data_IF_329788723352
#
_entry.id   IF_329788723352
#
_cell.length_a   1.000
_cell.length_b   1.000
_cell.length_c   1.000
_cell.angle_alpha   90.00
_cell.angle_beta   90.00
_cell.angle_gamma   90.00
#
_symmetry.space_group_name_H-M   'P 1'
#
loop_
_entity.id
_entity.type
_entity.pdbx_description
1 polymer ?
#
# COMPACT_ATOMS: atom_id res chain seq x y z
N UNK A 1 -3.45 -8.35 -38.03
CA UNK A 1 -3.26 -6.89 -37.91
C UNK A 1 -4.05 -6.36 -36.89
N UNK A 2 -3.41 -5.37 -36.13
CA UNK A 2 -3.75 -4.55 -34.71
C UNK A 2 -4.88 -4.12 -34.54
N UNK A 3 -5.47 -4.99 -33.72
CA UNK A 3 -6.75 -4.19 -32.64
C UNK A 3 -6.60 -3.01 -32.04
N UNK A 4 -6.54 -2.34 -32.13
CA UNK A 4 -6.37 -0.57 -31.13
C UNK A 4 -7.16 -1.21 -30.07
N UNK A 5 -6.07 -1.39 -28.96
CA UNK A 5 -7.27 -0.93 -27.76
C UNK A 5 -6.53 0.80 -27.10
N UNK A 6 -7.09 1.54 -27.78
CA UNK A 6 -6.81 3.11 -27.60
C UNK A 6 -8.71 3.16 -26.59
N UNK A 7 -8.44 2.56 -25.23
CA UNK A 7 -9.38 2.76 -24.10
C UNK A 7 -8.86 4.17 -23.75
N UNK A 8 -9.35 5.53 -23.86
CA UNK A 8 -9.64 6.34 -23.49
C UNK A 8 -8.92 6.39 -22.31
N UNK A 9 -7.95 7.27 -22.58
CA UNK A 9 -6.91 8.22 -21.54
C UNK A 9 -7.36 9.85 -21.71
N UNK A 10 -8.32 10.36 -21.37
CA UNK A 10 -9.17 11.57 -21.35
C UNK A 10 -9.95 11.33 -20.15
N UNK A 11 -9.21 11.60 -19.19
CA UNK A 11 -9.60 12.04 -17.59
C UNK A 11 -9.12 12.03 -16.35
N UNK A 12 -7.69 12.24 -17.16
CA UNK A 12 -6.64 12.43 -15.78
C UNK A 12 -6.14 13.42 -15.45
N UNK A 13 -6.77 14.60 -15.60
CA UNK A 13 -6.60 16.01 -15.61
C UNK A 13 -6.87 16.93 -14.38
N UNK A 14 -7.43 16.88 -13.64
CA UNK A 14 -8.05 17.62 -12.61
C UNK A 14 -8.30 16.80 -11.05
N UNK A 15 -8.24 15.76 -10.90
CA UNK A 15 -8.32 14.81 -9.88
C UNK A 15 -6.74 14.18 -9.07
N UNK A 16 -5.26 14.75 -10.00
CA UNK A 16 -3.86 14.30 -9.11
C UNK A 16 -4.43 14.89 -7.80
N UNK A 17 -5.15 15.68 -6.33
CA UNK A 17 -4.64 16.64 -5.66
C UNK A 17 -5.58 15.93 -4.35
N UNK A 18 -4.59 16.16 -3.25
CA UNK A 18 -4.73 15.71 -1.85
C UNK A 18 -4.08 14.04 -2.15
N UNK A 19 -4.76 12.77 -2.68
CA UNK A 19 -4.71 11.79 -2.85
C UNK A 19 -2.80 11.11 -2.80
N UNK A 20 -2.79 11.96 -3.67
CA UNK A 20 -1.40 10.92 -4.16
C UNK A 20 -0.43 11.44 -2.82
N UNK A 21 -0.23 12.57 -2.80
CA UNK A 21 0.67 13.18 -1.69
C UNK A 21 0.71 11.90 -0.41
N UNK A 22 -0.76 11.60 0.41
CA UNK A 22 -1.27 10.93 1.33
C UNK A 22 -0.71 9.83 1.08
N UNK A 23 -0.35 9.52 -0.30
CA UNK A 23 -0.20 7.47 -0.77
C UNK A 23 1.38 7.93 -0.83
N UNK A 24 2.07 8.55 -0.63
CA UNK A 24 3.34 8.80 -0.49
C UNK A 24 3.97 8.93 0.65
N UNK A 25 3.58 9.60 1.59
CA UNK A 25 3.72 9.71 3.02
C UNK A 25 3.18 8.19 3.40
N UNK A 26 2.21 8.00 3.44
CA UNK A 26 1.81 6.19 4.03
C UNK A 26 3.01 5.50 3.41
N UNK A 27 3.32 5.36 1.54
CA UNK A 27 3.99 4.45 2.02
C UNK A 27 5.65 5.10 2.27
N UNK A 28 6.28 5.69 2.48
CA UNK A 28 7.35 5.97 3.10
C UNK A 28 7.13 5.63 4.77
N UNK A 29 6.08 5.63 5.30
CA UNK A 29 5.37 5.62 6.63
C UNK A 29 5.69 4.02 6.77
N UNK A 30 5.01 3.23 6.14
CA UNK A 30 4.74 2.02 5.67
C UNK A 30 6.41 0.92 5.51
N UNK A 31 6.91 1.74 4.98
CA UNK A 31 8.26 0.75 4.12
C UNK A 31 9.28 0.94 5.44
N UNK A 32 9.28 2.27 6.09
CA UNK A 32 10.25 2.25 7.47
C UNK A 32 9.61 1.28 8.76
N UNK A 33 8.62 1.07 9.14
CA UNK A 33 7.79 0.53 9.42
C UNK A 33 8.25 -1.13 9.59
N UNK A 34 7.87 -1.70 7.93
CA UNK A 34 8.16 -3.26 7.78
C UNK A 34 9.15 -3.04 7.60
N UNK A 35 10.24 -2.74 7.08
CA UNK A 35 11.03 -3.56 6.52
C UNK A 35 12.21 -2.54 6.27
N UNK A 36 12.85 -0.90 7.22
CA UNK A 36 13.19 0.24 7.03
C UNK A 36 13.77 0.43 5.86
N UNK A 37 12.73 0.28 4.96
CA UNK A 37 13.15 0.18 3.22
C UNK A 37 13.84 -0.73 2.38
N UNK A 38 13.63 -1.92 3.04
CA UNK A 38 14.26 -2.75 2.35
C UNK A 38 13.56 -3.54 1.67
N UNK A 39 13.96 -3.80 -0.10
CA UNK A 39 12.97 -4.50 -0.99
C UNK A 39 13.30 -5.49 -1.20
N UNK A 40 14.10 -6.01 -0.80
CA UNK A 40 14.41 -7.40 -1.35
C UNK A 40 14.64 -8.36 0.05
N UNK A 41 14.10 -8.42 0.46
CA UNK A 41 14.12 -9.17 2.38
C UNK A 41 12.25 -10.14 2.15
N UNK A 42 12.70 -11.14 2.79
CA UNK A 42 11.31 -11.91 2.76
C UNK A 42 11.54 -11.95 4.50
N UNK A 43 10.04 -12.03 5.38
CA UNK A 43 10.20 -12.32 6.91
C UNK A 43 9.80 -13.87 7.05
N UNK A 44 10.14 -14.48 8.08
CA UNK A 44 9.80 -15.75 8.28
C UNK A 44 8.55 -16.17 8.22
N UNK A 45 7.73 -15.57 8.40
CA UNK A 45 6.07 -15.65 8.09
C UNK A 45 5.65 -15.35 6.02
N UNK A 46 6.52 -15.26 5.16
CA UNK A 46 6.50 -15.28 3.84
C UNK A 46 5.61 -13.85 3.48
N UNK A 47 6.30 -12.69 4.24
CA UNK A 47 5.86 -11.45 3.84
C UNK A 47 6.91 -11.10 3.12
N UNK A 48 6.56 -9.82 2.20
CA UNK A 48 7.60 -9.52 0.91
C UNK A 48 7.97 -8.82 0.82
N UNK A 49 9.07 -8.18 0.43
CA UNK A 49 9.59 -6.91 0.20
C UNK A 49 9.33 -5.68 1.08
N UNK A 50 10.12 -4.43 0.61
CA UNK A 50 9.43 -3.45 1.33
C UNK A 50 8.59 -2.86 2.12
N UNK A 51 7.64 -3.09 1.56
CA UNK A 51 6.06 -3.11 2.01
C UNK A 51 5.85 -4.31 3.16
N UNK A 52 6.65 -5.44 2.86
CA UNK A 52 6.06 -6.94 3.71
C UNK A 52 4.66 -7.07 3.48
N UNK A 53 4.94 -7.29 1.92
CA UNK A 53 2.97 -8.08 1.56
C UNK A 53 2.68 -9.16 1.87
N UNK A 54 1.74 -9.30 2.12
CA UNK A 54 0.93 -10.84 2.48
C UNK A 54 0.58 -11.39 1.08
N UNK A 55 0.19 -12.73 1.25
CA UNK A 55 0.06 -13.36 -0.50
C UNK A 55 -1.29 -13.23 -1.06
N UNK A 56 -2.04 -12.91 0.06
CA UNK A 56 -3.41 -12.24 0.09
C UNK A 56 -3.80 -10.67 -0.64
N UNK A 57 -3.17 -10.07 -0.01
CA UNK A 57 -2.69 -8.62 -0.47
C UNK A 57 -2.67 -9.02 -2.00
N UNK A 58 -1.44 -9.60 -2.33
CA UNK A 58 -0.91 -9.88 -3.90
C UNK A 58 -1.72 -9.84 -4.38
N UNK A 59 -2.55 -11.12 -4.23
CA UNK A 59 -3.72 -11.36 -5.21
C UNK A 59 -5.20 -11.01 -5.31
N UNK A 60 -5.43 -9.14 -4.23
CA UNK A 60 -6.14 -8.80 -4.08
C UNK A 60 -6.10 -7.60 -5.11
N UNK A 61 -4.60 -7.19 -5.33
CA UNK A 61 -4.05 -6.08 -6.23
C UNK A 61 -3.93 -7.10 -8.09
N UNK A 62 -4.03 -8.31 -7.71
CA UNK A 62 -3.62 -8.61 -9.48
C UNK A 62 -2.11 -8.91 -9.32
N UNK A 63 -1.35 -8.66 -8.93
CA UNK A 63 0.01 -9.08 -8.95
C UNK A 63 0.47 -10.69 -8.22
N UNK A 64 -0.42 -11.30 -7.50
CA UNK A 64 -0.89 -12.81 -8.01
C UNK A 64 -1.62 -13.62 -8.49
N UNK A 65 -1.53 -14.43 -8.94
CA UNK A 65 -3.49 -15.16 -9.93
C UNK A 65 -3.91 -15.68 -9.31
N UNK A 66 -5.37 -15.11 -8.77
CA UNK A 66 -6.22 -15.37 -8.17
C UNK A 66 -6.84 -16.05 -8.02
N UNK A 67 -6.85 -16.80 -9.46
CA UNK A 67 -7.61 -18.32 -10.42
C UNK A 67 -6.69 -18.99 -9.57
N UNK A 68 -5.54 -19.14 -9.78
CA UNK A 68 -4.46 -19.93 -9.03
C UNK A 68 -4.44 -20.24 -7.17
N UNK A 69 -4.84 -19.49 -6.43
CA UNK A 69 -4.84 -19.19 -5.64
C UNK A 69 -6.44 -19.75 -5.17
N UNK A 70 -7.41 -19.14 -5.33
CA UNK A 70 -8.74 -20.14 -5.32
C UNK A 70 -8.58 -21.45 -5.49
N UNK A 71 -8.09 -22.21 -7.15
CA UNK A 71 -7.91 -23.61 -6.70
C UNK A 71 -7.18 -24.16 -6.27
N UNK A 72 -6.27 -23.87 -5.38
CA UNK A 72 -4.58 -24.17 -4.90
C UNK A 72 -4.91 -23.77 -3.62
N UNK A 73 -6.36 -23.41 -2.98
CA UNK A 73 -6.76 -23.20 -1.64
C UNK A 73 -8.21 -23.86 -0.94
N UNK A 74 -8.52 -23.77 0.14
CA UNK A 74 -9.57 -23.67 0.70
C UNK A 74 -10.00 -23.54 2.09
N UNK A 75 -11.02 -22.92 2.37
CA UNK A 75 -11.22 -22.55 3.60
C UNK A 75 -11.77 -23.57 4.37
N UNK A 76 -11.92 -24.09 6.02
CA UNK A 76 -12.70 -24.26 7.29
C UNK A 76 -13.30 -23.74 8.09
N UNK A 77 -14.33 -23.06 8.29
CA UNK A 77 -14.77 -22.43 9.39
C UNK A 77 -13.97 -23.19 10.91
N UNK A 78 -13.92 -22.16 11.30
CA UNK A 78 -13.32 -22.78 13.14
C UNK A 78 -14.73 -22.50 13.61
N UNK A 79 -14.18 -23.03 14.86
CA UNK A 79 -15.13 -22.69 15.73
C UNK A 79 -15.14 -21.60 16.76
N UNK A 80 -14.23 -20.81 16.57
CA UNK A 80 -14.12 -19.45 17.28
C UNK A 80 -13.37 -18.62 16.66
N UNK A 81 -13.27 -18.05 15.86
CA UNK A 81 -13.27 -17.31 14.59
C UNK A 81 -13.09 -17.32 13.21
N UNK A 82 -12.79 -16.22 12.29
CA UNK A 82 -12.93 -16.38 10.89
C UNK A 82 -12.48 -17.63 10.16
N UNK A 83 -13.05 -17.99 9.39
CA UNK A 83 -12.24 -19.30 8.82
C UNK A 83 -11.11 -18.86 8.31
N UNK A 84 -10.17 -19.93 8.40
CA UNK A 84 -9.03 -20.18 7.78
C UNK A 84 -8.60 -20.76 6.36
N UNK A 85 -7.63 -20.33 5.98
CA UNK A 85 -7.37 -20.30 4.46
C UNK A 85 -6.33 -22.03 4.81
N UNK A 86 -6.51 -22.86 3.86
CA UNK A 86 -5.66 -24.56 3.95
C UNK A 86 -5.23 -24.33 2.49
N UNK A 87 -3.62 -25.39 2.05
CA UNK A 87 -3.27 -25.21 1.07
C UNK A 87 -3.73 -26.81 0.84
N UNK A 88 -4.19 -26.81 -0.69
CA UNK A 88 -4.53 -28.22 -0.92
C UNK A 88 -3.44 -29.17 -1.47
N UNK A 89 -3.41 -30.25 -1.47
CA UNK A 89 -2.02 -31.56 -2.39
C UNK A 89 -0.79 -31.20 -1.40
N UNK A 90 -1.06 -30.68 -0.25
CA UNK A 90 0.45 -30.68 0.50
C UNK A 90 1.01 -29.49 0.01
N UNK A 91 0.40 -28.89 -0.99
CA UNK A 91 0.98 -27.71 -0.77
C UNK A 91 1.39 -26.57 0.48
N UNK A 92 2.25 -25.23 0.42
CA UNK A 92 2.24 -24.25 1.10
C UNK A 92 2.34 -22.98 0.80
N UNK A 93 2.42 -22.10 1.78
CA UNK A 93 2.53 -20.38 1.07
C UNK A 93 3.70 -20.16 0.47
N UNK A 94 5.00 -20.74 1.11
CA UNK A 94 6.24 -20.86 0.03
C UNK A 94 5.91 -21.76 -1.36
N UNK A 95 5.70 -22.83 -1.25
CA UNK A 95 5.15 -23.42 -2.90
C UNK A 95 4.83 -22.36 -3.57
N UNK A 96 3.32 -21.79 -3.22
CA UNK A 96 2.86 -20.92 -3.80
C UNK A 96 3.36 -19.58 -4.28
N UNK A 97 4.10 -19.22 -3.14
CA UNK A 97 5.16 -18.12 -3.59
C UNK A 97 6.30 -18.24 -4.21
N UNK A 98 6.90 -19.53 -4.26
CA UNK A 98 7.88 -19.62 -5.41
C UNK A 98 7.77 -20.44 -7.02
N UNK A 99 6.18 -20.42 -7.36
CA UNK A 99 5.95 -21.04 -8.04
C UNK A 99 5.95 -19.63 -9.11
N UNK A 100 6.17 -19.42 -9.87
CA UNK A 100 6.20 -18.10 -11.26
C UNK A 100 5.23 -18.38 -11.85
N UNK A 101 4.44 -19.73 -12.38
CA UNK A 101 3.27 -19.29 -13.09
C UNK A 101 1.74 -18.68 -11.97
N UNK A 102 1.79 -18.52 -10.58
CA UNK A 102 0.95 -17.93 -9.80
C UNK A 102 1.16 -16.85 -9.72
N UNK A 103 2.11 -16.07 -10.32
CA UNK A 103 2.59 -14.29 -10.52
C UNK A 103 2.02 -13.86 -11.77
N UNK A 104 1.26 -12.75 -11.48
CA UNK A 104 1.07 -11.79 -13.02
C UNK A 104 2.34 -11.37 -13.50
N UNK A 105 3.53 -11.30 -13.15
CA UNK A 105 4.84 -10.26 -13.18
C UNK A 105 5.53 -11.51 -13.72
N UNK A 106 6.27 -11.39 -15.15
CA UNK A 106 7.54 -12.26 -15.46
C UNK A 106 8.49 -12.35 -14.70
N UNK A 107 9.32 -13.09 -14.43
CA UNK A 107 10.38 -13.65 -13.46
C UNK A 107 9.60 -13.64 -11.84
N UNK A 108 8.29 -13.53 -12.03
CA UNK A 108 7.97 -14.26 -10.79
C UNK A 108 8.20 -13.46 -9.26
N UNK A 109 8.49 -14.28 -8.03
CA UNK A 109 8.60 -13.41 -7.01
C UNK A 109 10.08 -12.89 -6.93
N UNK A 110 11.02 -13.54 -7.74
CA UNK A 110 12.54 -12.56 -7.85
C UNK A 110 12.36 -11.27 -8.72
N UNK A 111 11.58 -10.89 -9.71
CA UNK A 111 11.18 -10.27 -10.20
C UNK A 111 10.96 -8.91 -9.47
N UNK A 112 9.53 -9.34 -8.89
CA UNK A 112 8.86 -8.62 -7.68
C UNK A 112 10.12 -7.90 -6.55
N UNK A 113 10.57 -9.08 -6.40
CA UNK A 113 11.64 -8.55 -5.02
C UNK A 113 12.89 -7.53 -5.56
N UNK A 114 13.32 -7.76 -7.01
CA UNK A 114 14.55 -6.79 -7.17
C UNK A 114 13.63 -5.36 -7.53
N UNK A 115 12.44 -5.50 -7.71
CA UNK A 115 11.97 -3.96 -8.51
C UNK A 115 11.26 -3.35 -7.36
N UNK A 116 12.10 -2.21 -6.82
CA UNK A 116 11.48 -1.43 -5.89
C UNK A 116 9.76 -0.68 -6.66
N UNK A 117 10.31 -0.09 -8.01
CA UNK A 117 8.88 0.44 -8.35
C UNK A 117 7.85 -0.73 -8.07
N UNK A 118 7.88 -1.41 -9.06
CA UNK A 118 6.98 -2.54 -9.08
C UNK A 118 6.22 -2.86 -7.40
N UNK A 119 6.87 -2.93 -6.43
CA UNK A 119 6.68 -2.89 -5.37
C UNK A 119 6.00 -1.64 -4.71
N UNK A 120 6.34 -0.22 -5.35
CA UNK A 120 6.07 1.19 -4.76
C UNK A 120 3.83 0.85 -5.68
N UNK A 121 4.35 0.61 -6.71
CA UNK A 121 2.83 0.19 -7.62
C UNK A 121 2.08 -0.57 -6.91
N UNK A 122 2.80 -1.90 -6.75
CA UNK A 122 1.85 -2.62 -5.96
C UNK A 122 1.40 -1.83 -4.55
N UNK A 123 1.69 -1.26 -3.79
CA UNK A 123 1.39 -0.50 -2.84
C UNK A 123 0.21 0.52 -2.94
N UNK A 124 1.00 1.40 -4.26
CA UNK A 124 -0.33 2.55 -4.82
C UNK A 124 -1.58 1.30 -4.78
N UNK A 125 -1.73 0.46 -5.48
CA UNK A 125 -2.87 -0.15 -6.42
C UNK A 125 -3.55 -0.32 -4.74
N UNK A 126 -2.85 -1.32 -3.51
CA UNK A 126 -3.58 -1.61 -2.18
C UNK A 126 -4.08 -0.53 -1.71
N UNK A 127 -3.32 0.52 -1.69
CA UNK A 127 -3.99 1.56 -0.89
C UNK A 127 -5.37 2.58 -1.49
N UNK A 128 -5.22 2.40 -3.14
CA UNK A 128 -6.33 2.41 -3.75
C UNK A 128 -7.28 1.69 -3.33
N UNK A 129 -7.81 0.69 -3.35
CA UNK A 129 -8.45 -0.54 -2.66
C UNK A 129 -8.51 -0.29 -1.50
N UNK A 130 -7.43 -0.08 -0.71
CA UNK A 130 -8.31 0.06 0.85
C UNK A 130 -9.19 1.09 0.77
N UNK A 131 -8.68 2.28 -0.20
CA UNK A 131 -9.74 3.79 0.13
C UNK A 131 -11.13 3.67 -0.46
N UNK A 132 -11.38 2.69 -1.36
CA UNK A 132 -12.62 2.42 -1.65
C UNK A 132 -13.27 1.47 -1.17
N UNK A 133 -12.49 0.32 -0.13
CA UNK A 133 -13.52 -0.39 0.91
C UNK A 133 -13.68 0.26 1.82
N UNK A 134 -12.88 1.49 2.56
CA UNK A 134 -13.40 2.30 3.37
C UNK A 134 -14.63 3.19 3.35
N UNK A 135 -14.58 4.13 2.25
CA UNK A 135 -15.49 4.95 1.40
C UNK A 135 -17.12 4.09 1.76
N UNK A 136 -16.89 2.80 1.02
CA UNK A 136 -17.64 1.89 0.89
C UNK A 136 -18.48 1.33 2.59
N UNK A 137 -17.65 1.67 3.81
CA UNK A 137 -17.92 1.53 5.00
C UNK A 137 -18.34 3.11 5.73
N UNK A 138 -18.00 3.93 4.75
CA UNK A 138 -18.45 5.02 5.16
C UNK A 138 -17.75 6.15 5.84
N UNK A 139 -16.38 5.97 5.64
CA UNK A 139 -15.71 6.74 6.12
C UNK A 139 -15.11 7.74 5.12
N UNK A 140 -15.03 8.82 5.77
CA UNK A 140 -14.40 10.30 4.60
C UNK A 140 -12.82 10.10 4.90
N UNK A 141 -12.10 9.97 3.57
CA UNK A 141 -10.70 10.45 3.66
C UNK A 141 -10.10 11.70 3.12
N UNK A 142 -11.33 12.31 2.79
CA UNK A 142 -10.93 13.66 2.51
C UNK A 142 -10.14 14.61 3.58
N UNK A 143 -9.73 14.76 4.79
CA UNK A 143 -9.06 14.61 5.49
C UNK A 143 -7.58 14.08 5.29
N UNK A 144 -6.16 14.54 5.16
CA UNK A 144 -5.09 13.75 5.15
C UNK A 144 -4.83 12.94 6.51
N UNK A 145 -4.72 13.52 7.54
CA UNK A 145 -4.64 12.78 8.66
C UNK A 145 -5.13 11.54 9.21
N UNK A 146 -6.74 11.19 8.63
CA UNK A 146 -7.45 10.97 9.23
C UNK A 146 -7.59 9.10 7.85
N UNK A 147 -7.41 10.06 7.09
CA UNK A 147 -6.92 9.13 5.68
C UNK A 147 -5.74 8.28 5.94
N UNK A 148 -5.06 8.80 6.16
CA UNK A 148 -3.18 8.42 6.42
C UNK A 148 -3.08 7.48 7.78
N UNK A 149 -4.15 7.68 8.56
CA UNK A 149 -4.16 6.76 9.64
C UNK A 149 -4.81 5.45 9.30
N UNK A 150 -6.14 5.35 8.83
CA UNK A 150 -7.05 4.56 8.15
C UNK A 150 -6.45 3.63 6.80
N UNK A 151 -5.31 4.15 6.46
CA UNK A 151 -4.54 3.58 5.30
C UNK A 151 -3.61 2.60 5.99
N UNK A 152 -3.09 2.88 7.14
CA UNK A 152 -1.25 2.53 7.50
C UNK A 152 -2.34 1.40 8.62
N UNK A 153 -3.33 1.59 9.06
CA UNK A 153 -4.25 0.85 10.14
C UNK A 153 -4.23 -0.50 9.40
N UNK A 154 -5.08 -0.04 7.94
CA UNK A 154 -5.83 -0.93 6.86
C UNK A 154 -4.20 -1.62 6.53
N UNK A 155 -3.77 -1.13 6.03
CA UNK A 155 -2.61 -2.46 5.29
C UNK A 155 -2.18 -3.03 6.60
N UNK A 156 -2.13 -3.28 7.48
CA UNK A 156 -1.55 -3.52 8.80
C UNK A 156 -2.19 -4.77 9.01
N UNK A 157 -3.76 -4.12 9.88
CA UNK A 157 -4.85 -5.38 10.16
C UNK A 157 -6.28 -5.43 9.35
N UNK A 158 -6.00 -5.06 8.32
CA UNK A 158 -7.44 -4.92 6.97
C UNK A 158 -7.72 -4.05 7.58
N UNK A 159 -8.43 -3.37 6.23
CA UNK A 159 -10.06 -1.83 6.30
C UNK A 159 -10.92 -2.73 7.57
N UNK A 160 -11.72 -4.17 7.69
CA UNK A 160 -12.14 -4.32 8.70
C UNK A 160 -11.39 -4.35 10.29
N UNK A 161 -10.47 -4.42 10.47
CA UNK A 161 -10.33 -4.33 11.71
C UNK A 161 -9.62 -2.88 11.72
N UNK A 162 -9.52 -2.28 10.71
CA UNK A 162 -9.08 -0.52 11.03
C UNK A 162 -10.28 0.24 11.14
N UNK A 163 -11.64 -0.56 10.48
CA UNK A 163 -12.99 0.35 10.75
C UNK A 163 -13.17 -0.07 12.12
N UNK A 164 -12.97 -1.10 12.31
CA UNK A 164 -13.43 -1.61 13.91
C UNK A 164 -12.57 -0.55 15.10
N UNK A 165 -11.55 -0.50 14.96
CA UNK A 165 -10.39 0.28 15.94
C UNK A 165 -10.90 1.55 15.81
N UNK A 166 -11.25 2.56 14.37
CA UNK A 166 -11.23 4.35 14.44
C UNK A 166 -13.43 4.20 14.86
N UNK A 167 -13.86 3.33 14.69
CA UNK A 167 -15.29 3.48 15.62
C UNK A 167 -15.24 3.37 16.98
N UNK A 168 -14.75 2.11 17.00
CA UNK A 168 -15.39 1.50 18.73
C UNK A 168 -13.98 1.25 19.61
N UNK A 169 -12.54 1.90 19.13
CA UNK A 169 -11.27 1.38 19.81
C UNK A 169 -11.27 0.28 19.87
N UNK A 170 -12.14 -1.15 19.02
CA UNK A 170 -11.59 -2.43 18.77
C UNK A 170 -10.32 -2.73 18.56
N UNK A 171 -9.42 -3.24 19.50
CA UNK A 171 -8.01 -3.34 20.08
C UNK A 171 -8.09 -4.59 19.00
N UNK A 172 -7.08 -5.07 17.80
CA UNK A 172 -6.32 -6.09 17.14
C UNK A 172 -4.78 -6.41 17.24
N UNK A 173 -4.03 -7.68 17.87
CA UNK A 173 -3.15 -8.25 17.55
C UNK A 173 -2.65 -8.62 16.94
N UNK A 174 -1.71 -8.56 16.09
CA UNK A 174 -0.85 -10.02 14.96
C UNK A 174 -0.62 -10.53 16.14
N UNK A 175 0.10 -11.84 15.62
CA UNK A 175 0.43 -13.02 16.33
C UNK A 175 2.18 -12.79 16.64
N UNK A 176 2.41 -11.37 16.80
CA UNK A 176 3.65 -11.02 17.22
C UNK A 176 3.42 -10.01 18.65
N UNK A 177 2.30 -9.78 18.95
CA UNK A 177 1.55 -8.73 19.52
C UNK A 177 1.36 -7.44 19.22
N UNK A 178 2.17 -7.07 18.11
CA UNK A 178 1.84 -5.62 17.48
C UNK A 178 0.58 -5.15 17.10
N UNK A 179 -0.09 -4.41 17.62
CA UNK A 179 -1.39 -3.75 17.99
C UNK A 179 -1.86 -2.86 17.11
N UNK A 180 -3.16 -2.78 16.29
CA UNK A 180 -3.39 -1.86 15.54
C UNK A 180 -3.39 -0.35 15.77
N UNK A 181 -3.76 0.14 17.27
CA UNK A 181 -3.36 1.90 17.34
C UNK A 181 -1.80 1.95 17.07
N UNK A 182 -0.96 1.39 17.36
CA UNK A 182 0.35 1.51 16.56
C UNK A 182 0.44 2.29 15.20
N UNK A 183 0.06 1.03 14.31
CA UNK A 183 -0.18 1.41 12.88
C UNK A 183 -1.15 2.68 12.39
N UNK A 184 -2.01 2.85 13.69
CA UNK A 184 -3.56 4.06 13.67
C UNK A 184 -2.42 5.21 13.91
N UNK A 185 -1.70 5.42 14.91
CA UNK A 185 -0.98 6.56 15.56
C UNK A 185 -0.02 6.78 14.39
N UNK A 186 0.83 5.93 14.00
CA UNK A 186 1.71 6.47 12.73
C UNK A 186 1.39 7.45 11.52
N UNK A 187 0.28 7.23 11.40
CA UNK A 187 -0.88 8.24 10.62
C UNK A 187 -0.88 9.41 11.03
N UNK A 188 -1.50 9.70 12.13
CA UNK A 188 -1.84 10.46 13.18
C UNK A 188 -0.54 11.64 13.53
N UNK A 189 0.29 10.90 13.87
CA UNK A 189 1.81 11.52 14.40
C UNK A 189 2.36 12.53 13.09
N UNK A 190 2.16 11.68 11.75
CA UNK A 190 3.08 12.27 10.64
C UNK A 190 2.32 13.73 10.21
N UNK A 191 0.78 13.93 10.80
CA UNK A 191 0.42 15.21 10.08
C UNK A 191 1.10 16.64 11.38
N UNK A 192 2.11 15.92 12.34
CA UNK A 192 2.64 17.14 12.88
C UNK A 192 3.34 16.84 12.85
N UNK A 193 4.59 16.27 12.06
CA UNK A 193 5.68 16.64 11.40
C UNK A 193 5.85 17.21 10.44
N UNK A 194 4.39 17.24 9.17
CA UNK A 194 4.55 18.44 8.11
C UNK A 194 3.91 19.83 8.68
N UNK A 195 3.65 20.28 9.35
CA UNK A 195 3.45 21.57 10.26
C UNK A 195 5.11 22.21 10.88
N UNK A 196 6.03 21.11 10.86
CA UNK A 196 6.93 21.58 11.57
C UNK A 196 8.53 21.50 10.14
N UNK A 197 8.12 20.91 9.07
CA UNK A 197 9.07 21.14 8.09
C UNK A 197 8.49 22.25 7.18
N UNK A 198 7.31 22.84 7.27
CA UNK A 198 7.07 23.77 6.64
C UNK A 198 7.59 25.42 6.98
N UNK A 199 8.33 25.29 7.93
CA UNK A 199 8.82 26.50 7.91
C UNK A 199 10.14 27.08 8.59
N UNK A 200 11.05 26.47 7.30
CA UNK A 200 12.45 26.36 6.86
C UNK A 200 12.33 25.92 4.97
N UNK A 201 11.68 27.33 4.27
CA UNK A 201 12.50 27.16 3.08
C UNK A 201 11.74 28.26 2.25
N UNK A 202 11.84 29.93 2.69
CA UNK A 202 11.52 31.24 2.20
C UNK A 202 12.30 31.05 0.97
N UNK A 203 11.92 30.67 -0.23
CA UNK A 203 12.63 30.94 -1.72
C UNK A 203 12.34 32.11 -2.22
N UNK A 204 11.83 33.54 -1.27
CA UNK A 204 11.44 35.24 -1.92
C UNK A 204 12.76 35.64 -2.21
N UNK A 205 13.88 34.79 -1.43
CA UNK A 205 15.27 35.98 -1.75
C UNK A 205 16.22 35.81 -2.56
N UNK A 206 15.92 35.46 -3.53
CA UNK A 206 16.56 34.85 -4.86
C UNK A 206 16.52 34.96 -6.71
N UNK A 207 15.79 35.86 -6.04
CA UNK A 207 15.36 36.45 -7.93
C UNK A 207 16.07 37.87 -7.80
N UNK A 208 16.99 38.21 -7.37
CA UNK A 208 18.17 39.36 -7.43
C UNK A 208 18.81 38.92 -8.37
N UNK A 209 18.84 38.57 -9.59
CA UNK A 209 20.58 38.54 -10.39
C UNK A 209 19.69 39.27 -11.61
N UNK A 210 20.56 40.48 -11.45
CA UNK A 210 20.92 41.20 -12.98
C UNK A 210 20.27 41.17 -14.19
N UNK A 211 19.87 41.70 -14.45
CA UNK A 211 19.72 42.34 -15.95
C UNK A 211 21.09 42.27 -17.17
N UNK A 212 20.55 41.38 -17.84
CA UNK A 212 21.27 40.92 -19.18
C UNK A 212 20.57 41.76 -20.26
N UNK A 213 20.96 43.35 -20.33
CA UNK A 213 20.70 44.17 -21.59
C UNK A 213 21.38 43.40 -22.58
N UNK A 214 20.53 43.10 -23.61
CA UNK A 214 20.85 42.74 -25.13
C UNK A 214 20.03 43.82 -25.90
N UNK A 215 21.11 44.66 -25.98
CA UNK A 215 20.33 45.80 -27.24
C UNK A 215 19.90 45.50 -28.52
N UNK A 216 18.27 46.00 -28.73
CA UNK A 216 17.96 46.30 -29.90
C UNK A 216 17.71 47.69 -29.91
N UNK A 217 18.26 48.12 -31.33
CA UNK A 217 18.29 49.90 -31.63
C UNK A 217 19.18 50.92 -30.70
#
# INVERSE_FOLDING_TARGET
>A
MIKKYLVGLLMAGAFANANESVFSEVKNIISHMESSGRSGIVNSRGFLGKYQFGAMSLVDIGILSKSNYKSLTYTRPTATRKAKVFWRNGLSLNGFLNNPMNWNVTGGKSAFLSDESLQDEAMDRLLRLNTQRLEARGFDLSDPSTAKSLLIASHFGGVGSASKYAQYGSEYSDAYGTKISKYFKAGANSSKVSKNVQKEDDYSSLLNVNTWKIERE
#
